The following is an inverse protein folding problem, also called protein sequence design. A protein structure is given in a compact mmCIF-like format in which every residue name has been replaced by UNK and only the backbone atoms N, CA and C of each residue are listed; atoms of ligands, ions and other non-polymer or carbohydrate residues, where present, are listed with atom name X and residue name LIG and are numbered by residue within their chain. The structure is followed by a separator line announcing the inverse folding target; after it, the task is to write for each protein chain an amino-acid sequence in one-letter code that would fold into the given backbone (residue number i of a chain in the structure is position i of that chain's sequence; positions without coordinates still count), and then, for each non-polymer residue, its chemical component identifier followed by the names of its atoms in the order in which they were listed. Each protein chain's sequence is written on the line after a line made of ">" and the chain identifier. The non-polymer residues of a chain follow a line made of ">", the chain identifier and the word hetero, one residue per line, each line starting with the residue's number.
data_IF_111537783959
#
_entry.id   IF_111537783959
#
_cell.length_a   1.000
_cell.length_b   1.000
_cell.length_c   1.000
_cell.angle_alpha   90.00
_cell.angle_beta   90.00
_cell.angle_gamma   90.00
#
_symmetry.space_group_name_H-M   'P 1'
#
loop_
_entity.id
_entity.type
_entity.pdbx_description
1 polymer ?
#
# COMPACT_ATOMS: atom_id res chain seq x y z
N UNK A 1 5.38 -15.93 -71.18
CA UNK A 1 4.11 -16.05 -71.93
C UNK A 1 3.27 -16.54 -70.72
N UNK A 2 2.46 -15.75 -69.87
CA UNK A 2 1.42 -15.90 -68.76
C UNK A 2 1.70 -16.24 -67.47
N UNK A 3 2.99 -15.96 -66.30
CA UNK A 3 2.24 -14.56 -65.51
C UNK A 3 0.67 -15.03 -65.39
N UNK A 4 0.63 -14.63 -63.88
CA UNK A 4 -0.99 -14.44 -63.53
C UNK A 4 -1.71 -15.68 -63.11
N UNK A 5 -1.71 -16.28 -61.99
CA UNK A 5 -2.55 -16.98 -61.12
C UNK A 5 -1.98 -17.32 -59.68
N UNK A 6 -0.89 -16.85 -58.97
CA UNK A 6 -0.94 -17.08 -57.90
C UNK A 6 -0.90 -16.09 -56.74
N UNK A 7 -1.51 -15.12 -56.72
CA UNK A 7 -1.56 -13.71 -55.97
C UNK A 7 -2.68 -14.02 -55.00
N UNK A 8 -3.69 -14.76 -54.47
CA UNK A 8 -4.58 -14.70 -53.79
C UNK A 8 -5.02 -16.09 -53.05
N UNK A 9 -3.60 -16.03 -52.47
CA UNK A 9 -3.92 -16.98 -51.19
C UNK A 9 -2.66 -16.63 -49.92
N UNK A 10 -2.64 -15.24 -49.47
CA UNK A 10 -1.28 -14.66 -48.29
C UNK A 10 -2.20 -13.93 -47.92
N UNK A 11 -3.39 -14.00 -47.68
CA UNK A 11 -4.18 -12.61 -46.58
C UNK A 11 -4.92 -13.26 -45.62
N UNK A 12 -4.58 -14.02 -44.59
CA UNK A 12 -5.10 -14.86 -43.36
C UNK A 12 -4.31 -15.67 -42.49
N UNK A 13 -3.02 -14.56 -41.95
CA UNK A 13 -2.28 -15.33 -40.66
C UNK A 13 -1.69 -14.03 -40.23
N UNK A 14 -2.21 -12.79 -39.59
CA UNK A 14 -1.36 -12.27 -39.08
C UNK A 14 -2.57 -11.06 -37.85
N UNK A 15 -3.52 -11.20 -37.20
CA UNK A 15 -4.77 -10.58 -37.18
C UNK A 15 -4.82 -10.94 -35.54
N UNK A 16 -4.06 -11.56 -34.83
CA UNK A 16 -4.48 -12.18 -33.44
C UNK A 16 -3.73 -12.03 -32.02
N UNK A 17 -2.41 -10.82 -32.00
CA UNK A 17 -1.17 -10.55 -31.14
C UNK A 17 -1.32 -9.46 -30.50
N UNK A 18 -2.13 -8.58 -30.13
CA UNK A 18 -2.33 -7.64 -29.60
C UNK A 18 -3.73 -7.42 -28.40
N UNK A 19 -4.02 -8.33 -28.23
CA UNK A 19 -5.05 -8.28 -27.22
C UNK A 19 -3.85 -8.36 -25.76
N UNK A 20 -2.97 -7.40 -25.40
CA UNK A 20 -2.57 -7.23 -24.21
C UNK A 20 -3.23 -7.43 -23.12
N UNK A 21 -3.69 -8.26 -22.13
CA UNK A 21 -4.37 -8.36 -21.32
C UNK A 21 -4.51 -6.67 -19.91
N UNK A 22 -4.82 -5.85 -19.86
CA UNK A 22 -5.26 -5.13 -18.62
C UNK A 22 -4.36 -5.44 -17.92
N UNK A 23 -3.40 -4.45 -17.54
CA UNK A 23 -2.06 -4.56 -16.39
C UNK A 23 -3.11 -4.08 -15.44
N UNK A 24 -3.68 -4.94 -14.31
CA UNK A 24 -3.92 -4.12 -12.92
C UNK A 24 -3.60 -3.28 -12.41
N UNK A 25 -2.17 -3.12 -12.69
CA UNK A 25 -1.37 -1.65 -11.80
C UNK A 25 -1.63 -0.70 -12.84
N UNK A 26 -1.86 -0.44 -14.03
CA UNK A 26 -1.93 0.43 -14.67
C UNK A 26 -3.03 1.75 -14.19
N UNK A 27 -4.23 1.03 -13.22
CA UNK A 27 -5.06 1.54 -12.63
C UNK A 27 -4.72 2.26 -11.13
N UNK A 28 -3.60 1.88 -10.66
CA UNK A 28 -3.54 2.40 -9.20
C UNK A 28 -2.78 3.95 -9.36
N UNK A 29 -2.73 4.65 -8.28
CA UNK A 29 -2.00 5.58 -8.63
C UNK A 29 -0.55 5.69 -8.27
N UNK A 30 0.52 6.40 -9.50
CA UNK A 30 1.20 6.55 -9.37
C UNK A 30 2.26 6.86 -7.94
N UNK A 31 2.35 6.67 -6.58
CA UNK A 31 2.86 7.19 -5.85
C UNK A 31 4.30 7.51 -6.07
N UNK A 32 4.98 8.77 -5.62
CA UNK A 32 6.27 9.53 -5.20
C UNK A 32 6.29 9.52 -3.80
N UNK A 33 7.02 8.45 -2.85
CA UNK A 33 7.50 9.23 -1.58
C UNK A 33 8.44 10.39 -1.72
N UNK A 34 8.83 11.03 -0.71
CA UNK A 34 9.51 12.09 -0.08
C UNK A 34 10.33 11.59 1.10
N UNK A 35 11.74 12.13 0.58
CA UNK A 35 12.60 12.18 2.22
C UNK A 35 11.59 11.86 3.64
N UNK A 36 12.04 11.03 4.73
CA UNK A 36 11.44 11.46 6.11
C UNK A 36 11.35 13.09 6.28
N UNK A 37 10.35 13.37 6.86
CA UNK A 37 10.57 14.79 7.19
C UNK A 37 10.48 14.72 9.15
N UNK A 38 11.27 15.50 9.29
CA UNK A 38 10.78 15.70 11.02
C UNK A 38 9.54 16.07 11.60
N UNK A 39 9.47 15.08 12.52
CA UNK A 39 7.89 15.26 13.16
C UNK A 39 7.96 16.80 13.82
N UNK A 40 6.68 17.51 13.88
CA UNK A 40 6.64 18.81 14.16
C UNK A 40 6.14 18.59 15.54
N UNK A 41 7.26 18.50 16.91
CA UNK A 41 6.88 18.38 18.19
C UNK A 41 5.63 19.31 18.37
N UNK A 42 4.37 19.58 18.23
CA UNK A 42 3.75 20.27 18.68
C UNK A 42 3.33 20.50 20.29
N UNK A 43 3.78 21.18 20.99
CA UNK A 43 3.08 21.02 22.45
C UNK A 43 2.19 20.00 22.93
N UNK A 44 2.17 19.31 23.83
CA UNK A 44 0.94 18.44 24.80
C UNK A 44 0.06 19.40 25.10
N UNK A 45 -1.13 20.27 23.82
CA UNK A 45 -2.64 20.83 24.40
C UNK A 45 -3.26 19.58 24.30
N UNK A 46 -4.66 20.03 25.16
CA UNK A 46 -5.41 19.12 25.06
C UNK A 46 -6.21 19.52 23.89
N UNK A 47 -5.60 18.10 23.41
CA UNK A 47 -6.53 17.83 22.35
C UNK A 47 -7.77 16.80 22.28
N UNK A 48 -8.01 16.76 20.70
CA UNK A 48 -8.99 15.30 20.64
C UNK A 48 -8.36 13.90 20.03
N UNK A 49 -8.51 13.08 21.17
CA UNK A 49 -7.73 12.11 20.93
C UNK A 49 -8.24 10.91 20.11
N UNK A 50 -7.56 10.59 19.11
CA UNK A 50 -8.31 9.30 18.25
C UNK A 50 -7.36 7.84 18.08
N UNK A 51 -7.51 7.16 19.05
CA UNK A 51 -7.04 6.05 18.92
C UNK A 51 -7.25 4.76 18.49
N UNK A 52 -6.25 3.80 18.10
CA UNK A 52 -6.66 2.56 17.45
C UNK A 52 -7.41 1.82 18.24
N UNK A 53 -8.79 1.07 17.58
CA UNK A 53 -9.73 0.32 18.81
C UNK A 53 -9.94 -1.37 18.08
N UNK A 54 -10.56 -1.92 18.90
CA UNK A 54 -10.41 -3.55 18.34
C UNK A 54 -11.08 -3.68 17.26
N UNK A 55 -12.40 -2.81 17.09
CA UNK A 55 -12.85 -3.28 15.37
C UNK A 55 -12.08 -2.32 14.20
N UNK A 56 -10.77 -1.79 14.79
CA UNK A 56 -9.64 -1.26 13.58
C UNK A 56 -9.04 -2.08 12.76
N UNK A 57 -8.99 -2.20 11.33
CA UNK A 57 -7.94 -2.68 10.39
C UNK A 57 -6.99 -2.28 9.57
N UNK A 58 -5.61 -3.07 9.53
CA UNK A 58 -4.49 -3.06 8.91
C UNK A 58 -4.75 -3.83 7.48
N UNK A 59 -5.60 -3.31 6.34
CA UNK A 59 -5.26 -4.59 4.83
C UNK A 59 -4.24 -3.88 4.15
N UNK A 60 -3.85 -4.57 3.23
CA UNK A 60 -3.69 -4.47 1.76
C UNK A 60 -3.69 -5.36 0.85
N UNK A 61 -4.06 -5.28 -0.80
CA UNK A 61 -4.41 -5.91 -1.69
C UNK A 61 -3.15 -6.43 -2.48
N UNK A 62 -2.42 -7.15 -2.90
CA UNK A 62 -1.18 -7.80 -3.49
C UNK A 62 -1.88 -8.10 -5.13
N UNK A 63 -1.59 -7.32 -6.08
CA UNK A 63 -2.77 -8.13 -7.47
C UNK A 63 -1.56 -8.31 -7.94
N UNK A 64 -1.57 -9.59 -9.27
CA UNK A 64 -1.47 -9.79 -10.55
C UNK A 64 -2.19 -9.86 -11.68
N UNK A 65 -1.64 -10.04 -12.99
CA UNK A 65 -2.82 -10.03 -13.67
C UNK A 65 -4.14 -11.12 -13.70
N UNK A 66 -3.64 -12.28 -13.37
CA UNK A 66 -4.33 -13.11 -13.02
C UNK A 66 -5.12 -13.66 -11.98
N UNK A 67 -4.88 -12.64 -11.18
CA UNK A 67 -5.65 -12.52 -9.85
C UNK A 67 -5.28 -11.68 -8.46
N UNK A 68 -5.62 -11.46 -7.21
CA UNK A 68 -5.25 -10.98 -5.74
C UNK A 68 -5.20 -11.21 -4.93
N UNK A 69 -4.48 -11.23 -4.23
CA UNK A 69 -4.28 -11.54 -2.33
C UNK A 69 -4.89 -10.46 -1.87
N UNK A 70 -5.84 -10.98 -0.52
CA UNK A 70 -5.93 -10.10 0.61
C UNK A 70 -4.81 -10.28 1.75
N UNK A 71 -4.71 -9.37 2.63
CA UNK A 71 -3.54 -9.25 4.07
C UNK A 71 -3.68 -8.45 4.44
N UNK A 72 -2.84 -8.60 5.52
CA UNK A 72 -2.71 -7.60 6.85
C UNK A 72 -1.84 -7.60 8.20
N UNK A 73 -2.54 -7.11 9.28
CA UNK A 73 -1.48 -7.05 9.98
C UNK A 73 -2.85 -7.13 11.37
N UNK A 74 -2.07 -8.14 12.17
CA UNK A 74 -3.42 -8.08 13.37
C UNK A 74 -3.18 -7.46 14.45
N UNK A 75 -2.05 -7.03 14.84
CA UNK A 75 -1.08 -6.51 15.81
C UNK A 75 -0.91 -5.50 15.62
N UNK A 76 -1.73 -4.43 15.85
CA UNK A 76 -0.88 -2.73 15.74
C UNK A 76 -1.62 -1.91 16.68
N UNK A 77 -1.18 -0.95 17.56
CA UNK A 77 -1.83 0.31 18.16
C UNK A 77 -0.64 1.72 18.14
N UNK A 78 -1.80 2.40 18.37
CA UNK A 78 -1.55 3.68 18.13
C UNK A 78 -2.50 5.38 18.50
N UNK A 79 -1.75 6.10 18.55
CA UNK A 79 -3.02 7.13 18.24
C UNK A 79 -2.61 8.86 17.74
N UNK A 80 -3.35 9.41 17.45
CA UNK A 80 -3.32 10.69 16.88
C UNK A 80 -3.98 11.69 17.96
N UNK A 81 -2.96 12.82 18.16
CA UNK A 81 -3.72 14.00 18.56
C UNK A 81 -4.35 15.04 17.82
N UNK A 82 -5.28 15.50 18.02
CA UNK A 82 -5.63 16.60 17.11
C UNK A 82 -5.76 18.28 17.94
N UNK A 83 -5.36 19.06 18.01
CA UNK A 83 -5.42 20.28 18.75
C UNK A 83 -5.57 21.18 17.94
N UNK A 84 -6.76 22.29 17.65
CA UNK A 84 -6.57 23.22 16.77
C UNK A 84 -6.37 22.93 15.33
N UNK A 85 -6.63 21.95 14.70
CA UNK A 85 -6.61 21.46 13.19
C UNK A 85 -5.21 21.21 12.93
N UNK A 86 -4.51 20.46 14.09
CA UNK A 86 -2.88 20.07 14.20
C UNK A 86 -2.73 19.14 14.62
N UNK A 87 -2.01 18.42 14.17
CA UNK A 87 -1.51 17.06 14.76
C UNK A 87 -0.45 17.57 16.13
N UNK A 88 -0.83 17.43 17.37
CA UNK A 88 0.26 17.16 18.47
C UNK A 88 0.74 16.21 19.32
N UNK A 89 1.43 16.30 20.29
CA UNK A 89 2.24 15.18 21.09
C UNK A 89 3.50 14.59 19.95
N UNK A 90 2.85 13.16 19.78
CA UNK A 90 3.93 11.87 19.07
C UNK A 90 2.51 11.01 18.45
N UNK A 91 1.87 11.56 16.70
CA UNK A 91 1.09 10.78 16.58
C UNK A 91 1.81 9.32 15.75
N UNK A 92 1.36 8.43 16.08
CA UNK A 92 1.89 7.22 15.87
C UNK A 92 1.02 5.72 15.83
N UNK A 93 1.45 4.98 14.91
CA UNK A 93 0.99 3.98 14.72
C UNK A 93 1.96 2.80 14.82
N UNK A 94 2.08 1.89 15.68
CA UNK A 94 3.40 0.84 15.35
C UNK A 94 2.58 -0.60 15.30
N UNK A 95 3.00 -1.01 14.79
CA UNK A 95 2.46 -2.38 13.73
C UNK A 95 4.01 -3.46 14.17
N UNK A 96 3.00 -4.35 14.69
CA UNK A 96 3.97 -5.55 14.77
C UNK A 96 3.77 -6.58 13.32
N UNK A 97 5.09 -6.85 12.22
CA UNK A 97 4.85 -7.32 11.30
C UNK A 97 4.72 -8.85 11.15
N UNK A 98 4.88 -9.70 12.72
CA UNK A 98 4.99 -10.58 12.83
C UNK A 98 3.67 -11.19 13.02
N UNK A 99 3.12 -10.47 13.04
CA UNK A 99 1.11 -10.51 12.83
C UNK A 99 0.65 -10.85 11.46
N UNK A 100 1.70 -10.52 10.39
CA UNK A 100 1.37 -10.42 9.28
C UNK A 100 0.08 -11.49 9.05
N UNK A 101 -0.77 -11.10 8.03
CA UNK A 101 -1.31 -12.54 7.38
C UNK A 101 -1.65 -12.32 5.93
N UNK A 102 -2.28 -13.21 5.10
CA UNK A 102 -2.83 -13.62 3.91
C UNK A 102 -3.73 -14.03 3.72
N UNK A 103 -4.33 -14.21 2.81
CA UNK A 103 -5.52 -15.63 2.51
C UNK A 103 -5.10 -16.66 2.07
N UNK A 104 -3.26 -17.02 1.70
CA UNK A 104 -3.22 -18.23 1.68
C UNK A 104 -1.63 -18.16 2.84
N UNK A 105 -1.80 -19.47 3.49
CA UNK A 105 -0.52 -19.79 4.60
C UNK A 105 0.77 -19.96 4.10
N UNK A 106 0.76 -20.22 2.81
CA UNK A 106 2.14 -20.51 2.31
C UNK A 106 3.06 -18.47 1.46
N UNK A 107 1.90 -17.99 1.27
CA UNK A 107 2.35 -16.56 0.95
C UNK A 107 2.34 -15.44 2.02
N UNK A 108 1.64 -16.67 3.42
CA UNK A 108 1.88 -15.40 4.44
C UNK A 108 3.13 -15.98 5.10
N UNK A 109 3.78 -17.33 5.08
CA UNK A 109 5.19 -17.94 5.68
C UNK A 109 6.02 -16.86 4.54
N UNK A 110 5.68 -16.64 2.97
CA UNK A 110 7.45 -16.34 2.46
C UNK A 110 7.26 -14.54 2.49
N UNK A 111 6.05 -13.75 2.53
CA UNK A 111 5.61 -12.44 2.80
C UNK A 111 6.59 -12.45 4.57
N UNK A 112 6.80 -13.45 5.61
CA UNK A 112 8.12 -12.79 6.51
C UNK A 112 8.88 -13.00 6.39
N UNK A 113 9.34 -13.92 5.01
CA UNK A 113 10.81 -14.31 5.04
C UNK A 113 11.56 -12.64 4.86
N UNK A 114 13.39 -13.09 5.01
CA UNK A 114 13.99 -12.38 4.90
C UNK A 114 13.69 -11.40 2.82
N UNK A 115 13.01 -12.36 2.18
CA UNK A 115 12.86 -11.98 0.83
C UNK A 115 11.43 -10.24 0.59
N UNK A 116 10.99 -10.26 1.88
CA UNK A 116 10.03 -9.26 2.27
C UNK A 116 9.78 -8.78 3.26
N UNK A 117 9.32 -9.18 4.24
CA UNK A 117 9.05 -8.54 5.49
C UNK A 117 9.99 -8.77 6.33
N UNK A 118 10.91 -9.41 6.61
CA UNK A 118 11.79 -10.05 7.23
C UNK A 118 11.33 -9.82 8.73
N UNK A 119 10.38 -10.42 9.30
CA UNK A 119 9.82 -10.01 10.41
C UNK A 119 10.55 -10.30 11.77
N UNK A 120 11.60 -11.55 11.73
CA UNK A 120 12.55 -11.12 12.42
C UNK A 120 13.25 -10.78 12.61
N UNK A 121 14.09 -9.96 11.51
CA UNK A 121 15.10 -8.82 11.86
C UNK A 121 14.12 -7.44 12.21
N UNK A 122 12.92 -7.44 11.17
CA UNK A 122 12.20 -6.03 11.38
C UNK A 122 11.27 -6.32 12.43
N UNK A 123 10.70 -6.59 13.86
CA UNK A 123 9.54 -6.78 14.06
C UNK A 123 8.29 -5.72 14.58
N UNK A 124 8.77 -4.60 14.14
CA UNK A 124 7.85 -3.50 14.39
C UNK A 124 8.28 -2.62 13.21
N UNK A 125 6.81 -2.20 12.15
CA UNK A 125 7.34 -1.15 11.03
C UNK A 125 5.60 -0.09 11.99
N UNK A 126 6.22 1.37 11.14
CA UNK A 126 5.52 2.30 11.90
C UNK A 126 5.18 3.18 11.28
N UNK A 127 4.31 3.79 11.24
CA UNK A 127 3.69 5.24 10.57
C UNK A 127 3.47 6.49 11.77
N UNK A 128 4.38 7.24 11.15
CA UNK A 128 4.51 8.72 12.25
C UNK A 128 3.69 9.63 11.56
N UNK A 129 3.05 10.05 11.62
CA UNK A 129 1.95 11.58 11.08
C UNK A 129 2.80 12.63 11.22
N UNK A 130 3.31 13.72 10.71
CA UNK A 130 3.69 14.93 10.27
C UNK A 130 2.81 16.25 9.64
N UNK A 131 2.13 15.67 9.00
CA UNK A 131 0.74 16.80 8.77
C UNK A 131 -0.93 16.40 9.10
N UNK A 132 -1.45 17.07 9.25
CA UNK A 132 -2.94 17.04 8.96
C UNK A 132 -3.45 18.39 8.07
N UNK A 133 -4.08 17.83 7.03
CA UNK A 133 -5.12 18.80 6.64
C UNK A 133 -6.61 18.57 6.06
N UNK A 134 -7.64 19.86 6.07
CA UNK A 134 -8.39 19.38 5.35
C UNK A 134 -8.59 19.02 3.61
N UNK A 135 -9.57 17.77 3.26
CA UNK A 135 -9.70 17.18 1.88
C UNK A 135 -11.47 17.38 1.75
N UNK A 136 -11.84 18.14 1.74
CA UNK A 136 -13.27 17.85 1.75
C UNK A 136 -13.99 17.70 3.19
N UNK A 137 -15.03 16.31 2.91
CA UNK A 137 -14.81 15.92 4.33
C UNK A 137 -14.48 14.93 4.48
N UNK A 138 -13.23 14.76 3.78
CA UNK A 138 -12.02 14.31 4.41
C UNK A 138 -10.64 14.60 5.20
N UNK A 139 -9.52 13.80 5.45
CA UNK A 139 -8.23 14.38 5.70
C UNK A 139 -7.24 13.97 5.15
N UNK A 140 -6.16 14.58 4.80
CA UNK A 140 -5.38 13.87 4.10
C UNK A 140 -4.20 14.07 5.12
N UNK A 141 -3.67 12.99 5.94
CA UNK A 141 -2.40 12.88 6.63
C UNK A 141 -1.25 12.55 5.96
N UNK A 142 -0.09 12.56 6.00
CA UNK A 142 1.32 12.93 5.56
C UNK A 142 1.87 12.48 6.92
N UNK A 143 2.88 11.64 6.43
CA UNK A 143 3.71 11.06 7.50
C UNK A 143 4.70 9.85 6.96
N UNK A 144 5.72 9.81 7.95
CA UNK A 144 6.66 8.41 7.50
C UNK A 144 6.45 7.35 7.92
N UNK A 145 5.89 6.76 6.50
CA UNK A 145 6.51 5.14 6.97
C UNK A 145 7.78 4.43 7.21
N UNK A 146 7.87 3.87 8.49
CA UNK A 146 9.34 3.31 8.30
C UNK A 146 8.74 1.57 8.54
N UNK A 147 9.36 0.92 7.36
CA UNK A 147 8.97 -0.60 6.97
C UNK A 147 9.76 -1.28 6.10
N UNK A 148 11.14 -1.69 6.87
CA UNK A 148 11.97 -2.76 6.55
C UNK A 148 12.88 -1.69 4.80
#
# INVERSE_FOLDING_TARGET
>A
MKLHHLTSLLAAAAACLLAGCSDPADSVHKTSASDPKKTGSGSAAAGKEYVIRAESTIGFVGSKVTGSHNGGFKNFAGKLNVAGGKLVGTPEIKIATGSLWADNDRLTGHLKSPDFFDVATFPVASFTATSIAPAGAQHNVTGNLDLH
#
